data_IF_459771510612
#
_entry.id   IF_459771510612
#
_cell.length_a   1.000
_cell.length_b   1.000
_cell.length_c   1.000
_cell.angle_alpha   90.00
_cell.angle_beta   90.00
_cell.angle_gamma   90.00
#
_symmetry.space_group_name_H-M   'P 1'
#
loop_
_entity.id
_entity.type
_entity.pdbx_description
1 polymer ?
#
# COMPACT_ATOMS: atom_id res chain seq x y z
N UNK A 1 30.86 -7.66 -32.27
CA UNK A 1 31.19 -6.53 -31.03
C UNK A 1 29.99 -6.14 -29.97
N UNK A 2 30.36 -7.36 -28.93
CA UNK A 2 31.16 -7.73 -27.44
C UNK A 2 31.68 -6.08 -27.15
N UNK A 3 31.24 -6.09 -25.30
CA UNK A 3 31.79 -5.47 -24.48
C UNK A 3 31.06 -6.45 -23.02
N UNK A 4 31.20 -6.91 -22.57
CA UNK A 4 31.63 -7.63 -21.42
C UNK A 4 32.01 -6.02 -20.66
N UNK A 5 32.36 -7.00 -19.28
CA UNK A 5 32.25 -5.67 -18.07
C UNK A 5 31.65 -6.18 -16.44
N UNK A 6 32.24 -7.31 -16.16
CA UNK A 6 32.72 -7.55 -14.68
C UNK A 6 31.98 -6.95 -13.76
N UNK A 7 31.32 -7.41 -12.70
CA UNK A 7 31.68 -7.95 -11.38
C UNK A 7 31.35 -8.68 -10.45
N UNK A 8 31.46 -9.69 -9.71
CA UNK A 8 32.82 -10.06 -8.93
C UNK A 8 32.15 -11.08 -7.76
N UNK A 9 32.03 -12.66 -8.54
CA UNK A 9 31.80 -13.28 -7.64
C UNK A 9 32.62 -13.41 -6.68
N UNK A 10 32.25 -13.28 -4.96
CA UNK A 10 32.89 -14.08 -4.01
C UNK A 10 32.66 -15.51 -3.63
N UNK A 11 33.43 -15.66 -3.99
CA UNK A 11 34.26 -17.16 -3.28
C UNK A 11 33.78 -17.14 -1.94
N UNK A 12 33.09 -18.57 -1.43
CA UNK A 12 33.12 -19.18 -0.41
C UNK A 12 32.83 -20.93 -0.37
N UNK A 13 34.71 -21.05 -0.46
CA UNK A 13 34.92 -22.14 -0.34
C UNK A 13 34.11 -23.19 0.50
N UNK A 14 33.36 -24.14 -0.23
CA UNK A 14 32.65 -25.35 0.58
C UNK A 14 33.76 -26.59 0.54
N UNK A 15 34.35 -26.78 1.62
CA UNK A 15 35.66 -27.83 2.08
C UNK A 15 34.83 -28.83 2.43
N UNK A 16 34.96 -29.89 1.29
CA UNK A 16 34.32 -31.22 0.84
C UNK A 16 35.09 -32.04 2.02
N UNK A 17 34.62 -32.90 2.40
CA UNK A 17 35.12 -33.74 3.60
C UNK A 17 34.56 -34.90 3.38
N UNK A 18 33.81 -35.48 2.67
CA UNK A 18 33.40 -36.21 3.10
C UNK A 18 34.19 -37.61 1.87
N UNK A 19 34.94 -38.02 3.04
CA UNK A 19 36.03 -39.71 2.71
C UNK A 19 34.69 -40.79 3.04
N UNK A 20 34.83 -41.79 2.03
CA UNK A 20 34.12 -42.94 1.82
C UNK A 20 34.59 -43.87 2.93
N UNK A 21 34.53 -44.32 3.82
CA UNK A 21 34.78 -45.89 4.58
C UNK A 21 33.98 -46.75 4.36
N UNK A 22 33.81 -47.72 3.50
CA UNK A 22 33.04 -48.82 3.47
C UNK A 22 33.56 -49.79 4.43
N UNK A 23 32.70 -50.28 5.11
CA UNK A 23 33.01 -51.52 6.11
C UNK A 23 32.57 -53.00 5.25
N UNK A 24 33.94 -53.62 5.21
CA UNK A 24 34.08 -54.83 4.71
C UNK A 24 33.80 -55.85 5.58
N UNK A 25 33.25 -57.10 5.42
CA UNK A 25 32.97 -58.13 5.85
C UNK A 25 33.64 -59.24 5.30
N UNK A 26 34.79 -59.01 6.26
CA UNK A 26 35.47 -60.52 6.28
C UNK A 26 35.61 -61.36 7.36
N UNK A 27 35.31 -62.71 6.94
CA UNK A 27 34.80 -64.03 7.86
C UNK A 27 36.70 -64.51 8.09
N UNK A 28 36.78 -65.24 9.16
CA UNK A 28 37.23 -66.63 9.15
C UNK A 28 38.09 -66.89 10.76
N UNK A 29 37.36 -67.90 11.10
CA UNK A 29 38.15 -69.21 11.83
C UNK A 29 39.76 -68.84 11.66
N UNK A 30 40.08 -69.58 12.97
CA UNK A 30 40.24 -70.72 13.90
C UNK A 30 41.21 -70.43 14.85
N UNK A 31 41.32 -71.16 16.20
CA UNK A 31 41.62 -72.08 16.72
C UNK A 31 41.93 -72.43 17.95
N UNK A 32 41.53 -73.44 18.73
CA UNK A 32 41.32 -73.48 20.21
C UNK A 32 42.60 -74.33 21.34
N UNK A 33 43.06 -73.77 22.31
CA UNK A 33 44.04 -74.92 23.54
C UNK A 33 43.59 -74.05 24.52
N UNK A 34 43.50 -74.71 25.40
CA UNK A 34 42.57 -74.51 26.85
C UNK A 34 43.80 -74.06 28.13
N UNK A 35 44.15 -73.79 28.84
CA UNK A 35 44.31 -74.12 30.55
C UNK A 35 44.27 -72.57 31.30
N UNK A 36 43.67 -72.67 32.66
CA UNK A 36 43.26 -71.96 33.22
C UNK A 36 44.09 -71.18 34.46
N UNK A 37 44.15 -69.97 34.27
CA UNK A 37 44.58 -69.16 35.37
C UNK A 37 43.54 -67.81 35.80
N UNK A 38 42.34 -68.23 36.52
CA UNK A 38 41.49 -67.30 37.14
C UNK A 38 42.55 -66.61 38.78
N UNK A 39 42.39 -65.13 38.89
CA UNK A 39 42.11 -64.35 40.21
C UNK A 39 42.99 -63.09 40.70
N UNK A 40 43.43 -62.52 39.31
CA UNK A 40 44.21 -61.37 39.75
C UNK A 40 43.58 -59.79 38.49
N UNK A 41 43.22 -60.39 37.55
CA UNK A 41 42.82 -59.21 36.74
C UNK A 41 41.68 -58.77 36.84
N UNK A 42 40.49 -59.22 37.74
CA UNK A 42 38.79 -59.14 37.73
C UNK A 42 39.08 -57.46 38.09
N UNK A 43 39.71 -57.08 39.33
CA UNK A 43 39.64 -55.64 39.64
C UNK A 43 40.18 -54.68 38.74
N UNK A 44 41.17 -54.85 37.86
CA UNK A 44 41.49 -54.01 36.78
C UNK A 44 40.85 -53.71 35.79
N UNK A 45 39.58 -55.02 35.35
CA UNK A 45 39.16 -55.33 34.70
C UNK A 45 37.73 -54.07 35.03
N UNK A 46 36.90 -54.57 36.10
CA UNK A 46 36.32 -53.62 36.40
C UNK A 46 36.52 -52.27 36.67
N UNK A 47 37.48 -51.68 37.10
CA UNK A 47 37.51 -50.64 37.00
C UNK A 47 37.93 -49.74 35.49
N UNK A 48 38.70 -50.49 34.70
CA UNK A 48 38.59 -50.39 33.06
C UNK A 48 37.11 -50.18 32.33
N UNK A 49 36.29 -51.49 32.58
CA UNK A 49 34.73 -51.22 32.28
C UNK A 49 34.35 -49.96 33.18
N UNK A 50 34.62 -49.87 34.20
CA UNK A 50 33.58 -48.48 34.81
C UNK A 50 34.56 -46.82 34.14
N UNK A 51 35.70 -46.80 33.63
CA UNK A 51 36.44 -45.97 32.74
C UNK A 51 35.03 -45.69 31.60
N UNK A 52 35.40 -46.67 30.81
CA UNK A 52 35.13 -47.05 29.84
C UNK A 52 33.16 -46.63 29.64
N UNK A 53 32.54 -47.08 30.49
CA UNK A 53 30.97 -46.71 30.68
C UNK A 53 31.55 -44.79 30.88
N UNK A 54 31.80 -44.83 31.56
CA UNK A 54 32.32 -42.94 31.69
C UNK A 54 32.67 -42.16 30.73
N UNK A 55 32.84 -43.48 30.00
CA UNK A 55 33.37 -42.23 28.86
C UNK A 55 32.29 -42.26 27.16
N UNK A 56 31.51 -43.31 27.36
CA UNK A 56 30.81 -43.94 26.41
C UNK A 56 29.57 -42.77 26.64
N UNK A 57 29.36 -42.71 28.34
CA UNK A 57 28.28 -41.78 28.93
C UNK A 57 28.94 -40.28 28.27
N UNK A 58 29.63 -40.03 28.07
CA UNK A 58 30.31 -38.64 28.40
C UNK A 58 30.43 -38.48 26.60
N UNK A 59 30.54 -39.29 25.92
CA UNK A 59 30.94 -39.18 24.50
C UNK A 59 28.90 -39.35 24.14
N UNK A 60 28.18 -40.14 24.24
CA UNK A 60 27.04 -39.89 23.92
C UNK A 60 25.99 -38.13 24.12
N UNK A 61 26.48 -38.07 25.80
CA UNK A 61 26.24 -36.72 25.96
C UNK A 61 26.65 -36.12 25.01
N UNK A 62 27.53 -35.82 24.65
CA UNK A 62 28.45 -34.64 23.85
C UNK A 62 27.74 -35.10 22.15
N UNK A 63 27.76 -35.88 21.71
CA UNK A 63 26.89 -36.57 20.71
C UNK A 63 25.29 -35.73 20.08
N UNK A 64 24.48 -35.91 21.38
CA UNK A 64 23.28 -35.49 21.51
C UNK A 64 23.83 -33.96 21.86
N UNK A 65 24.49 -33.72 22.31
CA UNK A 65 24.50 -31.72 22.15
C UNK A 65 24.93 -31.40 20.80
N UNK A 66 25.48 -32.43 19.98
CA UNK A 66 26.28 -31.93 18.81
C UNK A 66 24.82 -32.17 17.67
N UNK A 67 23.76 -32.81 18.29
CA UNK A 67 23.07 -32.98 16.83
C UNK A 67 21.90 -31.68 17.49
N UNK A 68 21.58 -31.49 19.00
CA UNK A 68 21.00 -30.44 19.11
C UNK A 68 21.43 -28.80 19.01
N UNK A 69 22.87 -28.55 18.52
CA UNK A 69 23.93 -27.72 17.95
C UNK A 69 23.26 -27.66 16.44
N UNK A 70 23.47 -28.84 15.59
CA UNK A 70 23.04 -29.17 13.89
C UNK A 70 21.65 -28.41 13.88
N UNK A 71 20.79 -28.99 15.03
CA UNK A 71 19.04 -28.22 14.72
C UNK A 71 19.26 -26.99 14.86
N UNK A 72 19.47 -26.73 15.52
CA UNK A 72 20.10 -25.18 15.77
C UNK A 72 20.52 -24.30 14.58
N UNK A 73 21.29 -24.88 14.52
CA UNK A 73 22.43 -24.54 13.16
C UNK A 73 20.88 -24.16 11.79
N UNK A 74 20.66 -25.17 11.65
CA UNK A 74 19.58 -25.44 10.30
C UNK A 74 18.06 -24.25 10.75
N UNK A 75 17.29 -24.21 12.15
CA UNK A 75 16.52 -23.12 12.20
C UNK A 75 17.32 -22.13 11.81
N UNK A 76 18.78 -21.47 12.19
CA UNK A 76 18.64 -20.36 12.12
C UNK A 76 19.08 -20.53 10.79
N UNK A 77 19.44 -21.15 10.20
CA UNK A 77 19.80 -20.85 8.48
C UNK A 77 18.24 -20.79 7.59
N UNK A 78 17.53 -21.45 7.81
CA UNK A 78 16.10 -21.19 7.31
C UNK A 78 15.42 -19.87 8.13
N UNK A 79 16.04 -19.50 9.18
CA UNK A 79 15.34 -18.14 9.55
C UNK A 79 15.73 -17.04 8.37
N UNK A 80 17.46 -17.01 8.45
CA UNK A 80 17.85 -16.56 7.51
C UNK A 80 17.27 -15.79 5.97
N UNK A 81 16.95 -17.58 6.03
CA UNK A 81 16.79 -17.59 4.36
C UNK A 81 14.94 -16.84 3.84
N UNK A 82 14.04 -17.17 5.32
CA UNK A 82 13.07 -16.77 5.07
C UNK A 82 13.14 -14.92 5.06
N UNK A 83 13.77 -14.21 5.96
CA UNK A 83 14.12 -12.86 6.31
C UNK A 83 14.58 -12.38 4.48
N UNK A 84 15.76 -12.88 4.11
CA UNK A 84 15.76 -12.93 2.91
C UNK A 84 15.05 -12.90 1.60
N UNK A 85 14.03 -13.72 1.47
CA UNK A 85 12.97 -13.26 0.67
C UNK A 85 12.32 -12.32 1.33
N UNK A 86 11.48 -12.18 2.41
CA UNK A 86 10.84 -11.17 2.95
C UNK A 86 11.18 -9.47 2.19
N UNK A 87 12.96 -9.65 2.98
CA UNK A 87 13.44 -8.68 2.31
C UNK A 87 13.38 -8.52 0.60
N UNK A 88 13.39 -9.32 -0.20
CA UNK A 88 13.47 -9.04 -1.41
C UNK A 88 12.13 -8.63 -1.87
N UNK A 89 10.87 -8.94 -1.18
CA UNK A 89 9.82 -8.98 -2.25
C UNK A 89 9.43 -8.00 -1.37
N UNK A 90 9.90 -7.09 -0.04
CA UNK A 90 9.36 -5.39 0.55
C UNK A 90 10.60 -4.80 -0.78
N UNK A 91 12.00 -5.16 -1.03
CA UNK A 91 12.33 -4.13 -2.22
C UNK A 91 11.54 -4.14 -3.42
N UNK A 92 11.46 -5.18 -3.86
CA UNK A 92 10.46 -4.85 -4.77
C UNK A 92 9.07 -4.14 -5.03
N UNK A 93 8.41 -4.22 -3.83
CA UNK A 93 7.01 -3.66 -3.72
C UNK A 93 7.61 -2.26 -3.13
N UNK A 94 8.55 -1.54 -2.77
CA UNK A 94 8.91 -0.32 -2.76
C UNK A 94 9.59 0.16 -4.04
N UNK A 95 10.16 -0.61 -4.65
CA UNK A 95 10.40 -0.51 -6.38
C UNK A 95 9.25 -0.08 -7.26
N UNK A 96 8.03 -0.92 -7.12
CA UNK A 96 7.27 -0.39 -7.70
C UNK A 96 6.27 0.42 -7.51
N UNK A 97 6.10 0.95 -5.61
CA UNK A 97 5.46 1.85 -5.70
C UNK A 97 6.12 3.45 -5.90
N UNK A 98 7.61 3.54 -6.01
CA UNK A 98 8.30 4.89 -6.74
C UNK A 98 7.76 4.71 -7.98
N UNK A 99 7.94 3.80 -8.84
CA UNK A 99 7.46 3.65 -10.58
C UNK A 99 6.64 4.50 -10.47
N UNK A 100 4.98 3.91 -9.57
CA UNK A 100 3.61 4.82 -9.60
C UNK A 100 3.29 5.27 -9.17
N UNK A 101 4.41 6.09 -8.37
CA UNK A 101 4.17 7.51 -7.46
C UNK A 101 4.55 8.42 -9.04
N UNK A 102 5.77 8.14 -9.31
CA UNK A 102 6.68 8.93 -10.31
C UNK A 102 5.48 9.31 -11.52
N UNK A 103 4.82 8.15 -11.82
CA UNK A 103 3.69 7.96 -12.90
C UNK A 103 2.32 8.66 -12.68
N UNK A 104 2.06 8.89 -11.15
CA UNK A 104 0.97 9.49 -10.66
C UNK A 104 1.35 10.87 -10.72
N UNK A 105 2.64 11.56 -10.41
CA UNK A 105 2.93 12.67 -10.47
C UNK A 105 2.83 13.32 -11.99
N UNK A 106 3.82 12.38 -12.88
CA UNK A 106 3.40 13.09 -14.05
C UNK A 106 1.85 13.33 -14.70
N UNK A 107 1.31 12.16 -14.54
CA UNK A 107 -0.14 12.10 -15.04
C UNK A 107 -1.38 13.18 -14.39
N UNK A 108 -0.78 13.33 -13.00
CA UNK A 108 -1.13 14.37 -12.37
C UNK A 108 -0.91 16.13 -13.09
N UNK A 109 0.39 16.53 -13.46
CA UNK A 109 0.71 17.93 -13.89
C UNK A 109 0.33 17.81 -15.18
N UNK A 110 -0.36 16.31 -16.25
CA UNK A 110 -0.88 16.89 -17.33
C UNK A 110 -2.13 17.39 -17.22
N UNK A 111 -2.86 16.76 -16.16
CA UNK A 111 -4.15 16.92 -16.54
C UNK A 111 -4.31 18.71 -15.24
N UNK A 112 -3.14 18.73 -15.10
CA UNK A 112 -3.63 20.16 -13.77
C UNK A 112 -4.61 21.46 -14.52
N UNK A 113 -4.15 21.80 -15.90
CA UNK A 113 -4.93 22.34 -16.47
C UNK A 113 -6.19 22.66 -16.86
N UNK A 114 -7.09 21.20 -17.02
CA UNK A 114 -8.23 20.69 -17.18
C UNK A 114 -9.02 20.42 -16.45
N UNK A 115 -8.25 20.26 -15.10
CA UNK A 115 -9.16 19.41 -13.77
C UNK A 115 -8.64 19.58 -12.80
N UNK A 116 -9.59 19.82 -11.60
CA UNK A 116 -9.20 20.44 -10.29
C UNK A 116 -8.55 18.97 -9.69
N UNK A 117 -7.44 19.31 -8.81
CA UNK A 117 -6.82 18.09 -7.96
C UNK A 117 -7.78 17.21 -7.32
N UNK A 118 -9.21 17.85 -7.08
CA UNK A 118 -10.31 16.42 -6.70
C UNK A 118 -10.89 15.54 -7.66
N UNK A 119 -10.78 16.16 -8.78
CA UNK A 119 -11.00 15.38 -10.51
C UNK A 119 -9.85 14.84 -10.88
N UNK A 120 -8.32 14.89 -10.64
CA UNK A 120 -7.61 14.23 -10.90
C UNK A 120 -7.66 13.32 -9.90
N UNK A 121 -7.58 13.04 -8.59
CA UNK A 121 -7.79 12.26 -7.25
C UNK A 121 -8.59 11.32 -7.68
N UNK A 122 -9.98 11.90 -8.37
CA UNK A 122 -11.25 10.68 -8.71
C UNK A 122 -10.66 9.93 -9.96
N UNK A 123 -9.73 10.48 -11.10
CA UNK A 123 -9.44 9.74 -12.21
C UNK A 123 -8.12 8.66 -11.67
N UNK A 124 -7.39 9.34 -10.90
CA UNK A 124 -6.26 8.36 -10.71
C UNK A 124 -6.53 7.32 -9.47
N UNK A 125 -7.33 7.50 -8.74
CA UNK A 125 -7.71 6.34 -7.92
C UNK A 125 -9.15 5.47 -8.22
N UNK A 126 -9.77 5.73 -9.68
CA UNK A 126 -10.22 5.10 -10.45
C UNK A 126 -12.24 5.14 -9.76
N UNK A 127 -12.28 6.28 -8.46
CA UNK A 127 -13.62 6.88 -7.97
C UNK A 127 -14.46 6.77 -9.01
N UNK A 128 -15.89 6.60 -8.46
CA UNK A 128 -17.06 7.26 -8.69
C UNK A 128 -17.43 8.78 -8.56
N UNK A 129 -16.61 8.72 -7.01
CA UNK A 129 -17.22 10.07 -6.40
C UNK A 129 -16.02 10.62 -5.41
N UNK A 130 -16.55 11.69 -4.94
CA UNK A 130 -15.63 12.06 -3.53
C UNK A 130 -16.88 12.30 -2.52
N UNK A 131 -16.84 11.70 -1.35
CA UNK A 131 -17.51 12.45 -0.34
C UNK A 131 -17.95 14.05 -0.40
N UNK A 132 -17.17 14.76 -0.44
CA UNK A 132 -17.38 15.98 -0.54
C UNK A 132 -16.56 17.16 -1.69
N UNK A 133 -17.40 17.68 -2.49
CA UNK A 133 -17.10 18.60 -3.63
C UNK A 133 -16.36 19.64 -2.75
N UNK A 134 -15.38 20.63 -3.38
CA UNK A 134 -15.04 22.07 -3.08
C UNK A 134 -15.85 23.02 -3.78
N UNK A 135 -15.62 23.78 -2.90
CA UNK A 135 -16.86 24.84 -3.80
C UNK A 135 -16.27 25.67 -4.92
N UNK A 136 -15.25 25.48 -5.52
CA UNK A 136 -14.93 26.03 -6.72
C UNK A 136 -15.53 24.77 -7.89
N UNK A 137 -15.30 23.26 -7.36
CA UNK A 137 -15.54 22.44 -8.57
C UNK A 137 -17.55 22.60 -8.45
N UNK A 138 -17.97 23.09 -7.36
CA UNK A 138 -19.63 23.14 -7.30
C UNK A 138 -19.97 24.20 -8.09
N UNK A 139 -19.17 25.34 -8.36
CA UNK A 139 -19.70 26.81 -8.67
C UNK A 139 -19.36 26.28 -10.42
N UNK A 140 -18.15 25.55 -10.84
CA UNK A 140 -17.83 25.55 -12.29
C UNK A 140 -18.51 24.29 -12.85
N UNK A 141 -19.11 23.49 -11.79
CA UNK A 141 -19.94 22.45 -12.14
C UNK A 141 -21.91 23.22 -12.75
N UNK A 142 -21.57 24.00 -11.32
CA UNK A 142 -22.97 24.79 -11.78
C UNK A 142 -22.74 25.72 -12.85
N UNK A 143 -22.22 25.86 -13.36
CA UNK A 143 -21.91 26.71 -14.58
C UNK A 143 -21.89 26.53 -15.98
N UNK A 144 -21.79 25.16 -15.68
CA UNK A 144 -21.47 24.50 -17.00
C UNK A 144 -22.84 23.44 -17.09
N UNK A 145 -23.81 23.20 -15.79
CA UNK A 145 -25.01 22.81 -16.45
C UNK A 145 -26.21 23.69 -16.52
N UNK A 146 -25.81 25.22 -16.22
CA UNK A 146 -26.78 26.34 -16.41
C UNK A 146 -26.51 26.78 -17.81
N UNK A 147 -25.09 26.56 -18.29
CA UNK A 147 -25.20 26.42 -19.87
C UNK A 147 -25.78 25.70 -20.85
N UNK A 148 -25.94 24.21 -20.25
CA UNK A 148 -26.36 23.29 -21.49
C UNK A 148 -26.60 21.83 -20.46
N UNK A 149 -27.96 21.88 -19.65
CA UNK A 149 -28.30 20.54 -18.94
C UNK A 149 -28.11 19.04 -19.20
N UNK A 150 -28.16 19.73 -20.86
CA UNK A 150 -27.98 18.37 -21.96
C UNK A 150 -26.67 17.92 -21.87
N UNK A 151 -26.13 18.63 -22.33
CA UNK A 151 -24.55 18.43 -22.38
C UNK A 151 -23.40 17.98 -21.07
N UNK A 152 -24.23 19.04 -19.77
CA UNK A 152 -23.86 17.97 -18.44
C UNK A 152 -23.68 16.80 -18.20
N UNK A 153 -25.18 16.37 -18.10
CA UNK A 153 -25.61 14.45 -18.58
C UNK A 153 -24.54 14.16 -19.10
N UNK A 154 -24.32 14.52 -20.65
CA UNK A 154 -23.84 13.47 -21.02
C UNK A 154 -22.41 13.55 -20.74
N UNK A 155 -21.69 14.55 -20.22
CA UNK A 155 -20.40 14.75 -19.64
C UNK A 155 -19.90 13.51 -19.37
N UNK A 156 -21.40 14.09 -18.04
CA UNK A 156 -20.85 12.81 -16.55
C UNK A 156 -21.64 11.37 -16.82
N UNK A 157 -22.81 11.37 -17.29
CA UNK A 157 -23.23 9.76 -17.40
C UNK A 157 -22.47 8.92 -18.27
N UNK A 158 -22.33 9.74 -19.53
CA UNK A 158 -21.91 8.70 -20.98
C UNK A 158 -20.23 9.01 -21.10
N UNK A 159 -19.86 10.14 -20.72
CA UNK A 159 -18.07 10.03 -20.84
C UNK A 159 -17.40 10.26 -19.92
N UNK A 160 -18.18 9.83 -18.37
CA UNK A 160 -17.48 9.40 -17.41
C UNK A 160 -16.80 10.62 -16.47
N UNK A 161 -16.78 11.93 -17.17
CA UNK A 161 -16.37 13.36 -16.73
C UNK A 161 -16.48 13.24 -14.84
N UNK A 162 -15.30 13.54 -14.00
CA UNK A 162 -15.67 13.72 -12.68
C UNK A 162 -16.16 14.46 -12.53
N UNK A 163 -17.54 15.26 -12.22
CA UNK A 163 -18.62 15.98 -12.12
C UNK A 163 -19.48 15.49 -10.98
N UNK A 164 -19.92 16.71 -9.89
CA UNK A 164 -21.16 15.98 -8.71
C UNK A 164 -22.47 15.87 -9.65
N UNK A 165 -23.08 15.38 -8.71
CA UNK A 165 -24.89 14.48 -9.34
C UNK A 165 -24.94 15.90 -8.71
N UNK A 166 -26.53 15.79 -10.21
CA UNK A 166 -27.64 17.02 -10.16
C UNK A 166 -28.02 16.98 -9.09
N UNK A 167 -28.58 15.91 -8.22
CA UNK A 167 -28.51 15.88 -6.68
C UNK A 167 -27.82 16.79 -5.61
N UNK A 168 -26.54 16.86 -6.18
CA UNK A 168 -25.18 17.51 -4.95
C UNK A 168 -25.44 18.92 -5.51
N UNK A 169 -25.57 19.38 -6.73
CA UNK A 169 -25.53 20.25 -7.22
C UNK A 169 -27.10 21.01 -6.23
N UNK A 170 -28.16 20.38 -6.69
CA UNK A 170 -29.63 20.96 -5.77
C UNK A 170 -29.38 21.22 -4.56
N UNK A 171 -28.75 20.03 -3.93
CA UNK A 171 -28.49 20.07 -2.69
C UNK A 171 -27.93 21.41 -1.98
N UNK A 172 -26.78 21.51 -2.62
CA UNK A 172 -26.01 23.03 -2.82
C UNK A 172 -26.68 24.09 -3.33
N UNK A 173 -27.25 24.22 -4.37
CA UNK A 173 -28.10 25.35 -4.52
C UNK A 173 -29.19 25.60 -3.65
N UNK A 174 -29.92 25.01 -2.48
CA UNK A 174 -30.62 25.22 -1.26
C UNK A 174 -30.03 25.93 -0.51
N UNK A 175 -28.89 26.03 -0.13
CA UNK A 175 -28.18 27.12 0.89
C UNK A 175 -28.00 28.71 0.16
N UNK A 176 -28.31 28.72 -1.32
CA UNK A 176 -28.67 30.30 -1.44
C UNK A 176 -30.04 30.62 -1.72
N UNK A 177 -30.15 31.24 -0.11
CA UNK A 177 -31.50 32.19 0.08
C UNK A 177 -31.41 33.03 -1.12
N UNK A 178 -33.17 33.01 -1.91
CA UNK A 178 -33.54 33.81 -2.79
C UNK A 178 -34.83 34.07 -2.20
N UNK A 179 -35.48 34.99 -1.32
CA UNK A 179 -36.50 35.36 -0.71
C UNK A 179 -36.79 36.77 -1.20
N UNK A 180 -38.16 36.78 -1.69
CA UNK A 180 -38.68 38.18 -2.14
C UNK A 180 -38.46 39.42 -1.72
N UNK A 181 -38.16 40.55 -2.97
CA UNK A 181 -37.50 41.70 -2.02
C UNK A 181 -35.89 42.33 -2.22
N UNK A 182 -35.24 42.48 -1.26
CA UNK A 182 -33.68 43.05 -1.79
C UNK A 182 -32.93 41.61 -1.74
N UNK A 183 -32.25 40.93 -3.22
CA UNK A 183 -31.38 40.57 -2.88
C UNK A 183 -30.21 40.27 -2.08
N UNK A 184 -30.14 40.23 -0.83
CA UNK A 184 -29.15 40.59 0.29
C UNK A 184 -28.06 39.63 0.13
N UNK A 185 -27.52 38.31 -0.54
CA UNK A 185 -26.65 38.11 -1.19
C UNK A 185 -25.95 38.38 -2.29
N UNK A 186 -26.65 38.93 -3.15
CA UNK A 186 -25.87 39.96 -4.16
C UNK A 186 -25.48 41.19 -3.48
N UNK A 187 -25.92 41.72 -2.97
CA UNK A 187 -25.91 42.86 -2.26
C UNK A 187 -25.00 42.82 -1.37
N UNK A 188 -23.74 41.94 -0.63
CA UNK A 188 -23.23 41.58 0.03
C UNK A 188 -21.93 40.98 -1.02
N UNK A 189 -22.17 40.91 -1.68
CA UNK A 189 -20.98 40.03 -2.91
C UNK A 189 -20.77 41.41 -3.65
N UNK A 190 -21.54 42.55 -3.94
CA UNK A 190 -20.97 43.42 -4.73
C UNK A 190 -20.83 44.64 -3.42
N UNK A 191 -20.65 44.67 -2.00
CA UNK A 191 -19.90 45.41 -1.28
C UNK A 191 -18.59 45.09 -1.54
N UNK A 192 -18.67 43.89 -1.56
CA UNK A 192 -17.03 43.09 -1.12
C UNK A 192 -16.38 43.52 -2.49
N UNK A 193 -16.82 43.50 -3.81
CA UNK A 193 -16.25 44.33 -4.69
C UNK A 193 -15.88 46.05 -5.06
N UNK A 194 -16.88 46.01 -4.32
CA UNK A 194 -16.89 47.86 -4.31
C UNK A 194 -15.56 48.35 -4.04
N UNK A 195 -14.57 48.22 -3.07
CA UNK A 195 -13.22 48.67 -2.60
C UNK A 195 -12.38 49.00 -3.67
N UNK A 196 -12.61 47.86 -4.72
CA UNK A 196 -11.24 47.48 -6.05
C UNK A 196 -12.03 48.10 -7.12
N UNK A 197 -13.06 48.88 -7.19
CA UNK A 197 -13.55 50.08 -8.34
C UNK A 197 -13.25 51.11 -7.52
N UNK A 198 -13.44 51.97 -8.80
CA UNK A 198 -12.36 53.23 -9.40
C UNK A 198 -14.48 54.03 -9.21
N UNK A 199 -13.96 55.55 -8.77
CA UNK A 199 -14.98 56.11 -8.58
C UNK A 199 -16.01 56.22 -9.80
N UNK A 200 -15.31 56.34 -10.68
CA UNK A 200 -16.18 55.97 -11.99
C UNK A 200 -17.10 54.75 -12.72
N UNK A 201 -16.66 53.51 -11.90
CA UNK A 201 -17.19 52.47 -12.26
C UNK A 201 -18.21 52.17 -11.19
N UNK A 202 -18.40 53.12 -9.81
CA UNK A 202 -19.16 52.62 -8.83
C UNK A 202 -20.27 53.78 -9.22
N UNK A 203 -20.14 54.43 -10.33
CA UNK A 203 -21.39 55.19 -10.67
C UNK A 203 -22.59 54.28 -11.58
N UNK A 204 -23.85 54.04 -11.11
CA UNK A 204 -24.37 53.10 -11.38
C UNK A 204 -26.47 53.89 -11.47
N UNK A 205 -26.97 53.16 -12.58
CA UNK A 205 -28.05 53.51 -12.58
C UNK A 205 -29.68 52.35 -12.26
N UNK A 206 -30.04 52.69 -11.49
CA UNK A 206 -31.34 51.68 -11.24
C UNK A 206 -32.23 51.58 -11.73
N UNK A 207 -32.39 50.43 -13.07
CA UNK A 207 -33.86 50.69 -13.25
C UNK A 207 -34.48 48.93 -13.43
N UNK A 208 -35.99 49.72 -13.38
CA UNK A 208 -36.40 48.49 -12.93
C UNK A 208 -38.11 48.37 -13.56
N UNK A 209 -38.39 47.07 -14.07
CA UNK A 209 -39.86 47.09 -15.00
C UNK A 209 -40.49 45.53 -14.27
N UNK A 210 -41.81 45.76 -14.90
CA UNK A 210 -42.63 44.75 -14.17
C UNK A 210 -42.93 43.67 -15.05
N UNK A 211 -42.56 42.32 -15.13
CA UNK A 211 -43.12 41.81 -15.75
C UNK A 211 -44.49 40.64 -15.38
N UNK A 212 -44.90 40.20 -16.11
CA UNK A 212 -46.57 39.44 -16.69
C UNK A 212 -45.98 38.10 -16.27
N UNK A 213 -46.50 37.34 -15.37
CA UNK A 213 -46.78 35.95 -15.32
C UNK A 213 -47.48 35.12 -15.17
N UNK A 214 -47.95 33.73 -15.22
CA UNK A 214 -49.25 33.49 -15.30
C UNK A 214 -49.34 33.35 -13.70
N UNK A 215 -50.68 33.95 -14.14
CA UNK A 215 -51.45 33.09 -12.75
C UNK A 215 -51.59 31.80 -12.28
N UNK A 216 -51.03 31.15 -11.84
CA UNK A 216 -51.33 29.91 -11.33
C UNK A 216 -51.12 29.56 -9.85
N UNK A 217 -51.47 29.14 -8.99
CA UNK A 217 -50.96 28.39 -7.69
C UNK A 217 -50.18 27.19 -7.63
N UNK A 218 -48.82 27.77 -7.02
CA UNK A 218 -48.12 26.32 -6.88
C UNK A 218 -47.42 26.12 -5.20
N UNK A 219 -46.92 25.18 -5.48
CA UNK A 219 -46.37 24.67 -3.85
C UNK A 219 -45.08 24.28 -3.76
N UNK A 220 -44.62 24.79 -3.21
CA UNK A 220 -43.01 24.85 -2.44
C UNK A 220 -43.15 23.59 -1.23
N UNK A 221 -42.43 22.81 -1.80
CA UNK A 221 -42.23 21.21 -0.74
C UNK A 221 -41.55 21.29 -0.08
N UNK A 222 -40.47 22.78 0.48
CA UNK A 222 -39.53 22.76 1.11
C UNK A 222 -40.06 24.19 2.74
N UNK A 223 -40.74 23.47 3.27
CA UNK A 223 -40.75 23.57 4.60
C UNK A 223 -39.98 23.18 5.52
N UNK A 224 -38.84 23.89 5.85
CA UNK A 224 -37.84 23.83 7.25
C UNK A 224 -38.63 23.72 7.96
N UNK A 225 -38.03 22.69 8.79
CA UNK A 225 -38.44 22.08 10.35
C UNK A 225 -38.14 23.51 10.93
N UNK A 226 -39.35 23.42 11.78
CA UNK A 226 -38.76 24.68 12.80
C UNK A 226 -38.26 24.57 14.12
#
# INVERSE_FOLDING_TARGET
>A
MDRRGRKRAVDVMLYDSSSNIELDQGNTTTEKTNDPVERHNDTAIDNVQGIVKGVENSCNKCQETQKEMVTLLKELQTEVQQWKEKYNDLKESVSEQEINNKVQTKVSQILQPFFSDTQINIIINNKKSVKYWPDEDIASAMTLRSLSPKCYKYLKDFKGFPLPCVSTLKDRLKEIKCEPGLLSSVLSLMRSQAPTMELKEKLTVLSFDEMSIASRWSYVGEQTKP
#
